data_IF_092894978929
#
_entry.id   IF_092894978929
#
_cell.length_a   1.000
_cell.length_b   1.000
_cell.length_c   1.000
_cell.angle_alpha   90.00
_cell.angle_beta   90.00
_cell.angle_gamma   90.00
#
_symmetry.space_group_name_H-M   'P 1'
#
loop_
_entity.id
_entity.type
_entity.pdbx_description
1 polymer ?
#
# COMPACT_ATOMS: atom_id res chain seq x y z
N UNK A 1 29.40 13.24 1.05
CA UNK A 1 28.95 12.90 2.60
C UNK A 1 27.66 11.80 2.76
N UNK A 2 26.83 11.75 2.31
CA UNK A 2 25.82 10.30 2.14
C UNK A 2 26.41 9.26 2.13
N UNK A 3 27.03 9.08 0.77
CA UNK A 3 28.22 7.55 0.33
C UNK A 3 28.76 6.99 1.74
N UNK A 4 29.25 8.03 2.61
CA UNK A 4 30.17 7.28 3.52
C UNK A 4 29.78 7.04 4.96
N UNK A 5 28.39 7.57 4.92
CA UNK A 5 27.11 7.40 6.28
C UNK A 5 26.94 5.90 5.76
N UNK A 6 26.19 5.67 4.41
CA UNK A 6 25.52 4.61 4.07
C UNK A 6 26.66 3.62 4.54
N UNK A 7 27.74 3.59 4.42
CA UNK A 7 28.88 2.30 4.41
C UNK A 7 28.90 1.88 5.72
N UNK A 8 29.04 3.11 6.30
CA UNK A 8 28.83 2.90 7.92
C UNK A 8 28.04 2.29 8.80
N UNK A 9 26.85 2.60 7.81
CA UNK A 9 25.68 2.16 8.54
C UNK A 9 25.52 0.68 8.60
N UNK A 10 25.63 0.25 6.86
CA UNK A 10 25.97 -1.35 6.79
C UNK A 10 26.70 -2.32 7.21
N UNK A 11 27.92 -1.44 7.34
CA UNK A 11 29.27 -2.46 8.82
C UNK A 11 28.71 -2.61 10.01
N UNK A 12 27.96 -1.48 10.45
CA UNK A 12 27.55 -1.34 11.90
C UNK A 12 26.06 -2.70 12.29
N UNK A 13 25.39 -2.41 11.35
CA UNK A 13 24.03 -3.46 10.64
C UNK A 13 24.51 -4.86 10.78
N UNK A 14 25.41 -4.98 10.11
CA UNK A 14 26.12 -6.49 9.96
C UNK A 14 27.17 -6.89 11.34
N UNK A 15 27.70 -6.06 12.16
CA UNK A 15 28.18 -6.22 13.44
C UNK A 15 27.21 -7.11 14.55
N UNK A 16 26.50 -6.07 14.39
CA UNK A 16 25.46 -6.06 15.37
C UNK A 16 24.22 -7.26 14.98
N UNK A 17 24.12 -7.30 13.98
CA UNK A 17 23.38 -8.62 13.81
C UNK A 17 23.85 -9.96 14.01
N UNK A 18 25.35 -10.08 13.94
CA UNK A 18 26.15 -11.44 14.27
C UNK A 18 26.11 -11.42 15.65
N UNK A 19 26.41 -10.23 16.69
CA UNK A 19 26.97 -10.24 17.74
C UNK A 19 25.90 -10.44 18.79
N UNK A 20 24.47 -9.65 18.38
CA UNK A 20 23.56 -9.91 19.24
C UNK A 20 22.24 -10.35 18.60
N UNK A 21 22.25 -10.73 16.96
CA UNK A 21 21.19 -10.19 16.27
C UNK A 21 20.07 -9.92 15.80
N UNK A 22 20.42 -8.51 16.13
CA UNK A 22 19.76 -7.27 16.41
C UNK A 22 20.10 -6.31 15.30
N UNK A 23 19.71 -5.52 14.77
CA UNK A 23 20.28 -4.33 13.90
C UNK A 23 21.17 -3.32 14.13
N UNK A 24 21.16 -2.94 15.61
CA UNK A 24 21.77 -1.97 16.64
C UNK A 24 20.84 -0.41 15.83
N UNK A 25 20.13 -0.93 15.76
CA UNK A 25 19.19 0.73 15.43
C UNK A 25 18.55 0.81 16.21
N UNK A 26 17.59 2.10 16.97
CA UNK A 26 16.71 2.21 17.39
C UNK A 26 15.85 1.32 17.85
N UNK A 27 15.40 0.71 18.52
CA UNK A 27 15.26 -0.15 19.09
C UNK A 27 12.67 0.29 18.29
N UNK A 28 12.00 -0.52 17.56
CA UNK A 28 10.68 0.02 17.15
C UNK A 28 10.22 -0.81 17.06
N UNK A 29 8.87 -1.27 17.52
CA UNK A 29 8.18 -2.16 17.79
C UNK A 29 6.42 -1.69 16.76
N UNK A 30 5.63 -2.23 16.56
CA UNK A 30 4.07 -2.09 16.00
C UNK A 30 3.26 -1.99 16.82
N UNK A 31 2.46 -0.80 16.95
CA UNK A 31 1.32 -0.14 17.96
C UNK A 31 0.70 0.27 17.27
N UNK A 32 -0.93 -0.06 18.07
CA UNK A 32 -2.08 1.08 17.57
C UNK A 32 -1.84 2.38 18.21
N UNK A 33 -2.28 3.54 17.56
CA UNK A 33 -2.95 4.67 18.04
C UNK A 33 -4.04 4.72 18.54
N UNK A 34 -4.07 6.00 19.01
CA UNK A 34 -5.43 6.57 19.66
C UNK A 34 -7.36 5.85 18.27
N UNK A 35 -6.57 5.97 17.56
CA UNK A 35 -7.58 5.88 15.82
C UNK A 35 -7.36 4.17 15.72
N UNK A 36 -6.89 3.59 16.54
CA UNK A 36 -6.55 2.02 16.02
C UNK A 36 -5.96 1.41 14.53
N UNK A 37 -5.42 2.73 14.37
CA UNK A 37 -4.30 2.46 13.01
C UNK A 37 -2.71 1.48 13.66
N UNK A 38 -2.42 0.92 13.21
CA UNK A 38 -1.30 0.33 13.39
C UNK A 38 0.13 1.51 12.67
N UNK A 39 0.90 1.62 13.47
CA UNK A 39 2.03 2.25 13.72
C UNK A 39 3.61 2.00 14.36
N UNK A 40 4.60 1.99 13.42
CA UNK A 40 5.52 2.02 14.12
C UNK A 40 6.14 2.71 15.46
N UNK A 41 6.21 2.49 16.35
CA UNK A 41 6.82 3.42 17.82
C UNK A 41 7.96 3.54 17.86
N UNK A 42 8.82 4.37 18.27
CA UNK A 42 10.43 4.52 18.40
C UNK A 42 10.65 4.35 19.64
N UNK A 43 10.85 3.70 20.38
CA UNK A 43 10.94 3.50 21.79
C UNK A 43 12.38 4.77 22.43
N UNK A 44 12.08 5.52 23.39
CA UNK A 44 12.81 6.35 23.59
C UNK A 44 13.53 5.42 25.22
N UNK A 45 15.01 5.60 25.60
CA UNK A 45 15.09 5.86 27.25
C UNK A 45 14.61 6.38 28.34
N UNK A 46 14.68 5.59 28.96
CA UNK A 46 13.70 6.58 30.61
C UNK A 46 14.31 6.14 31.53
N UNK A 47 14.22 6.95 32.45
CA UNK A 47 14.65 6.69 33.92
C UNK A 47 14.23 5.73 34.61
N UNK A 48 12.63 5.92 34.66
CA UNK A 48 11.63 5.02 35.32
C UNK A 48 11.18 3.56 34.22
N UNK A 49 10.79 2.61 34.87
CA UNK A 49 10.15 1.24 34.20
C UNK A 49 8.95 2.37 33.89
N UNK A 50 8.08 1.21 32.78
CA UNK A 50 6.75 2.35 32.13
C UNK A 50 5.68 2.00 32.85
N UNK A 51 5.62 1.08 34.23
CA UNK A 51 4.07 1.33 34.16
C UNK A 51 4.28 2.33 35.87
N UNK A 52 5.63 3.35 36.24
CA UNK A 52 5.62 4.01 37.14
C UNK A 52 6.02 5.13 36.18
N UNK A 53 5.77 5.08 35.36
CA UNK A 53 6.34 6.54 34.27
C UNK A 53 4.94 7.53 34.24
N UNK A 54 4.19 7.92 35.19
CA UNK A 54 2.86 8.68 34.61
C UNK A 54 2.84 9.42 33.44
N UNK A 55 4.27 10.45 33.25
CA UNK A 55 4.33 11.17 32.10
C UNK A 55 4.10 10.60 30.70
N UNK A 56 4.68 9.28 30.89
CA UNK A 56 4.84 8.29 29.71
C UNK A 56 3.61 7.88 29.22
N UNK A 57 2.80 7.16 30.42
CA UNK A 57 1.29 6.47 30.15
C UNK A 57 0.46 7.56 29.82
N UNK A 58 0.30 8.79 30.40
CA UNK A 58 -0.41 9.70 30.36
C UNK A 58 -0.44 10.22 28.64
N UNK A 59 1.16 10.66 28.01
CA UNK A 59 1.47 10.71 26.93
C UNK A 59 1.31 10.26 25.51
N UNK A 60 1.92 8.96 25.82
CA UNK A 60 1.68 7.83 24.79
C UNK A 60 0.20 7.67 24.09
N UNK A 61 -0.45 7.31 25.14
CA UNK A 61 -1.70 6.80 25.01
C UNK A 61 -1.87 5.49 23.78
N UNK A 62 -0.95 4.57 24.66
CA UNK A 62 -0.53 3.35 23.82
C UNK A 62 -2.06 2.38 23.41
N UNK A 63 -2.18 2.11 22.43
CA UNK A 63 -3.88 1.26 22.77
C UNK A 63 -5.33 2.35 22.06
N UNK A 64 -6.20 1.43 21.69
CA UNK A 64 -7.51 1.67 21.21
C UNK A 64 -8.65 1.36 21.84
N UNK A 65 -9.72 1.94 21.98
CA UNK A 65 -11.02 1.58 22.19
C UNK A 65 -12.00 2.57 22.04
N UNK A 66 -13.57 1.51 22.08
CA UNK A 66 -14.41 2.40 22.05
C UNK A 66 -15.29 2.06 21.27
N UNK A 67 -16.78 2.78 21.11
CA UNK A 67 -17.77 2.83 20.13
C UNK A 67 -16.96 3.25 18.51
N UNK A 68 -16.64 4.39 18.71
CA UNK A 68 -16.74 5.23 17.80
C UNK A 68 -15.43 4.90 17.15
N UNK A 69 -14.27 4.79 17.96
CA UNK A 69 -12.99 4.20 17.04
C UNK A 69 -13.58 2.84 16.59
N UNK A 70 -14.06 1.99 16.86
CA UNK A 70 -14.47 0.62 16.18
C UNK A 70 -15.54 1.43 14.51
N UNK A 71 -16.18 2.27 14.87
CA UNK A 71 -17.30 3.05 13.33
C UNK A 71 -16.03 3.33 12.48
N UNK A 72 -14.84 3.96 13.06
CA UNK A 72 -14.35 4.95 12.08
C UNK A 72 -13.27 4.03 11.39
N UNK A 73 -12.74 2.97 12.46
CA UNK A 73 -12.35 1.68 11.78
C UNK A 73 -13.01 0.69 10.12
N UNK A 74 -14.12 0.32 10.37
CA UNK A 74 -15.21 0.54 9.65
C UNK A 74 -15.28 1.42 8.62
N UNK A 75 -15.55 2.24 8.32
CA UNK A 75 -15.64 3.21 7.37
C UNK A 75 -14.49 3.80 6.82
N UNK A 76 -13.39 3.57 7.19
CA UNK A 76 -12.02 3.60 6.68
C UNK A 76 -11.98 2.57 5.97
N UNK A 77 -12.08 1.12 6.44
CA UNK A 77 -11.63 0.13 5.53
C UNK A 77 -13.14 0.40 4.24
N UNK A 78 -13.70 0.76 4.37
CA UNK A 78 -14.53 0.94 3.42
C UNK A 78 -14.71 1.89 2.61
N UNK A 79 -13.98 2.90 2.77
CA UNK A 79 -13.11 3.55 2.03
C UNK A 79 -12.08 3.20 1.17
N UNK A 80 -11.08 2.75 1.93
CA UNK A 80 -9.77 2.26 1.23
C UNK A 80 -10.26 0.79 0.12
N UNK A 81 -11.30 0.12 0.32
CA UNK A 81 -11.99 -0.74 -0.54
C UNK A 81 -13.00 -0.19 -1.34
N UNK A 82 -13.43 0.76 -1.41
CA UNK A 82 -14.10 1.93 -2.38
C UNK A 82 -12.89 2.33 -3.36
N UNK A 83 -11.80 2.92 -2.63
CA UNK A 83 -10.87 3.32 -3.90
C UNK A 83 -10.28 2.57 -4.75
N UNK A 84 -9.69 1.45 -4.05
CA UNK A 84 -8.89 -0.28 -4.41
C UNK A 84 -10.04 -0.07 -5.89
N UNK A 85 -10.99 -0.44 -5.77
CA UNK A 85 -12.12 -0.86 -6.45
C UNK A 85 -12.06 -0.08 -7.91
N UNK A 86 -12.51 1.21 -7.33
CA UNK A 86 -12.89 2.35 -8.46
C UNK A 86 -11.47 2.62 -9.34
N UNK A 87 -10.05 2.36 -8.78
CA UNK A 87 -8.72 2.18 -9.44
C UNK A 87 -9.08 1.21 -10.51
N UNK A 88 -9.26 -0.03 -10.20
CA UNK A 88 -9.50 -1.42 -10.85
C UNK A 88 -10.22 -1.01 -11.96
N UNK A 89 -11.60 -0.32 -11.89
CA UNK A 89 -12.44 0.04 -12.50
C UNK A 89 -12.10 0.85 -13.62
N UNK A 90 -11.32 1.86 -12.93
CA UNK A 90 -10.94 3.02 -13.97
C UNK A 90 -9.57 2.19 -14.96
N UNK A 91 -8.68 1.69 -15.00
CA UNK A 91 -7.85 1.08 -15.30
C UNK A 91 -8.51 0.06 -16.48
N UNK A 92 -9.48 -0.57 -16.20
CA UNK A 92 -10.38 -1.72 -16.87
C UNK A 92 -10.82 -0.74 -17.99
N UNK A 93 -11.87 0.31 -17.18
CA UNK A 93 -12.30 1.01 -18.83
C UNK A 93 -11.46 1.77 -19.74
N UNK A 94 -10.42 2.46 -19.05
CA UNK A 94 -8.88 2.69 -19.95
C UNK A 94 -8.71 2.07 -21.27
N UNK A 95 -8.27 0.63 -20.56
CA UNK A 95 -7.87 -0.10 -21.43
C UNK A 95 -8.99 -0.35 -22.49
N UNK A 96 -10.29 -0.77 -22.24
CA UNK A 96 -11.55 -0.85 -22.70
C UNK A 96 -11.67 0.31 -24.13
N UNK A 97 -11.84 1.25 -23.66
CA UNK A 97 -11.93 2.62 -24.32
C UNK A 97 -10.49 2.77 -25.03
N UNK A 98 -9.73 2.34 -25.19
CA UNK A 98 -8.26 1.80 -26.15
C UNK A 98 -8.55 0.91 -26.64
N UNK A 99 -9.27 -0.29 -26.70
CA UNK A 99 -9.08 -1.22 -27.34
C UNK A 99 -10.24 -0.60 -28.44
N UNK A 100 -11.27 -0.50 -27.82
CA UNK A 100 -12.55 0.19 -28.77
C UNK A 100 -12.49 1.05 -29.73
N UNK A 101 -11.54 2.05 -29.65
CA UNK A 101 -11.10 3.28 -30.75
C UNK A 101 -10.34 2.84 -31.63
N UNK A 102 -9.14 1.84 -30.99
CA UNK A 102 -7.91 1.08 -31.94
C UNK A 102 -8.01 0.25 -31.90
N UNK A 103 -8.58 -0.57 -32.94
CA UNK A 103 -8.44 -2.30 -33.12
C UNK A 103 -7.24 -2.88 -32.91
N UNK A 104 -6.22 -2.17 -34.07
CA UNK A 104 -5.12 -2.85 -34.09
C UNK A 104 -3.67 -1.96 -32.94
N UNK A 105 -4.70 -2.00 -32.10
CA UNK A 105 -3.49 -1.79 -30.51
C UNK A 105 -2.16 -2.83 -30.12
N UNK A 106 -1.38 -2.73 -30.08
CA UNK A 106 -0.14 -3.77 -29.46
C UNK A 106 -0.65 -4.26 -28.12
N UNK A 107 -1.41 -5.57 -28.16
CA UNK A 107 -2.06 -6.34 -26.88
C UNK A 107 -0.84 -6.39 -25.80
N UNK A 108 0.55 -6.71 -26.49
CA UNK A 108 1.68 -6.89 -25.47
C UNK A 108 1.71 -5.51 -24.74
N UNK A 109 1.75 -3.78 -25.17
CA UNK A 109 2.04 -3.04 -24.59
C UNK A 109 1.03 -2.72 -23.21
N UNK A 110 -0.31 -3.11 -23.69
CA UNK A 110 -1.24 -2.82 -22.88
C UNK A 110 -1.28 -3.87 -21.47
N UNK A 111 -0.64 -4.98 -21.48
CA UNK A 111 -0.45 -6.12 -20.62
C UNK A 111 0.90 -5.57 -19.99
N UNK A 112 1.94 -5.01 -20.38
CA UNK A 112 2.83 -4.45 -19.35
C UNK A 112 2.50 -3.19 -18.72
N UNK A 113 1.80 -2.28 -19.40
CA UNK A 113 1.06 -0.89 -18.69
C UNK A 113 -0.18 -1.08 -17.80
N UNK A 114 -0.83 -2.13 -17.86
CA UNK A 114 -1.89 -2.69 -16.91
C UNK A 114 -1.86 -4.35 -16.57
N UNK A 115 -1.02 -4.26 -15.51
CA UNK A 115 -0.83 -5.86 -14.86
C UNK A 115 -2.04 -6.60 -14.46
N UNK A 116 -2.13 -5.42 -13.66
CA UNK A 116 -3.62 -5.92 -12.54
C UNK A 116 -4.96 -6.42 -13.81
N UNK A 117 -5.27 -5.62 -15.16
CA UNK A 117 -6.34 -5.82 -15.93
C UNK A 117 -6.22 -7.13 -16.34
N UNK A 118 -7.21 -7.39 -16.73
CA UNK A 118 -7.39 -9.20 -17.85
C UNK A 118 -7.61 -8.66 -19.15
N UNK A 119 -6.88 -8.55 -19.91
CA UNK A 119 -6.94 -7.94 -21.25
C UNK A 119 -7.62 -9.09 -22.05
N UNK A 120 -7.47 -10.44 -21.93
CA UNK A 120 -7.73 -11.48 -22.87
C UNK A 120 -9.35 -12.11 -22.64
N UNK A 121 -9.95 -11.32 -21.41
CA UNK A 121 -11.08 -11.38 -20.91
C UNK A 121 -11.92 -10.17 -21.64
N UNK A 122 -11.24 -8.91 -21.96
CA UNK A 122 -11.58 -7.63 -22.30
C UNK A 122 -11.74 -8.29 -24.20
N UNK A 123 -11.06 -8.41 -24.24
CA UNK A 123 -10.74 -8.84 -25.92
C UNK A 123 -12.26 -9.69 -26.50
N UNK A 124 -12.70 -10.73 -25.39
CA UNK A 124 -14.34 -11.35 -25.66
C UNK A 124 -15.18 -11.06 -25.35
N UNK A 125 -15.11 -9.50 -24.96
CA UNK A 125 -16.29 -8.69 -24.33
C UNK A 125 -17.16 -7.87 -25.89
N UNK A 126 -18.03 -8.06 -25.77
CA UNK A 126 -18.41 -7.19 -26.91
C UNK A 126 -18.67 -5.49 -26.62
N UNK A 127 -18.04 -5.08 -26.07
CA UNK A 127 -17.69 -4.02 -25.35
C UNK A 127 -16.74 -3.53 -26.20
N UNK A 128 -15.49 -3.76 -26.27
CA UNK A 128 -14.42 -4.05 -27.47
C UNK A 128 -14.38 -3.86 -28.49
N UNK A 129 -15.55 -4.95 -28.66
CA UNK A 129 -15.64 -4.94 -30.85
C UNK A 129 -16.03 -3.32 -30.51
N UNK A 130 -15.62 -2.41 -31.35
CA UNK A 130 -16.24 -1.34 -31.64
C UNK A 130 -17.48 -1.42 -32.40
N UNK A 131 -17.95 0.13 -32.74
CA UNK A 131 -19.00 -0.23 -34.43
C UNK A 131 -18.64 -1.12 -35.01
N UNK A 132 -19.05 -2.03 -35.54
CA UNK A 132 -18.65 -3.00 -36.64
C UNK A 132 -19.66 -2.48 -37.44
N UNK A 133 -18.65 -1.42 -38.82
CA UNK A 133 -19.53 -1.69 -39.87
C UNK A 133 -18.85 -2.48 -40.89
N UNK A 134 -20.09 -3.39 -40.67
CA UNK A 134 -19.86 -4.59 -42.29
C UNK A 134 -19.17 -3.98 -42.82
N UNK A 135 -18.11 -4.28 -44.18
CA UNK A 135 -17.52 -4.35 -45.55
C UNK A 135 -19.36 -4.75 -45.64
N UNK A 136 -19.84 -3.73 -46.45
CA UNK A 136 -20.41 -3.49 -47.70
C UNK A 136 -19.56 -3.46 -48.92
N UNK A 137 -19.17 -5.05 -49.34
CA UNK A 137 -18.87 -5.75 -50.82
C UNK A 137 -19.56 -5.11 -51.88
N UNK A 138 -19.06 -3.43 -52.49
CA UNK A 138 -19.41 -3.06 -53.74
C UNK A 138 -18.81 -3.58 -54.68
#
# INVERSE_FOLDING_TARGET
MENLETVLRERNKAYHLLETGETGERPTRVVYNALGLRHLYKSCEHVLPPHMNVKWIKSRNIGFGGRAVRKFLLLYREKLYNIKRKAKNRSRNEVMMMLRRNPNIDIQVIRSKYPDVDVDKLLRDDKTRGHFVPKVDI
#
